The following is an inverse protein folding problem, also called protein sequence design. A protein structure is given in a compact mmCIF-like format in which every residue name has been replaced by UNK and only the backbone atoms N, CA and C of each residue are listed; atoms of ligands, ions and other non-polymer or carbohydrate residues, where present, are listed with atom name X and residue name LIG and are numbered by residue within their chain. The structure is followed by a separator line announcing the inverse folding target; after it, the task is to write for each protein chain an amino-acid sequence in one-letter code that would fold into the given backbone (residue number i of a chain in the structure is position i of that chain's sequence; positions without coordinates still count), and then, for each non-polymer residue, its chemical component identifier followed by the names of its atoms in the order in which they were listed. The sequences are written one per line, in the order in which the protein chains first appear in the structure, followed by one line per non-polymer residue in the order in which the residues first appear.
data_IF_887889970223
#
_entry.id   IF_887889970223
#
_cell.length_a   1.000
_cell.length_b   1.000
_cell.length_c   1.000
_cell.angle_alpha   90.00
_cell.angle_beta   90.00
_cell.angle_gamma   90.00
#
_symmetry.space_group_name_H-M   'P 1'
#
loop_
_entity.id
_entity.type
_entity.pdbx_description
1 polymer ?
#
# COMPACT_ATOMS: atom_id res chain seq x y z
N UNK A 1 1.50 -22.60 16.77
CA UNK A 1 1.10 -21.33 16.28
C UNK A 1 1.77 -20.64 15.20
N UNK A 2 1.10 -20.46 14.03
CA UNK A 2 1.87 -20.06 12.78
C UNK A 2 2.43 -18.39 13.10
N UNK A 3 3.86 -18.52 13.12
CA UNK A 3 3.66 -16.52 13.15
C UNK A 3 3.57 -16.07 11.66
N UNK A 4 3.02 -15.09 11.51
CA UNK A 4 2.52 -14.10 10.28
C UNK A 4 3.79 -13.60 10.42
N UNK A 5 4.77 -13.50 9.36
CA UNK A 5 6.47 -13.51 9.20
C UNK A 5 5.95 -11.88 8.38
N UNK A 6 4.85 -11.90 7.70
CA UNK A 6 4.86 -10.63 7.12
C UNK A 6 4.16 -9.40 7.77
N UNK A 7 3.29 -9.76 9.00
CA UNK A 7 3.26 -8.93 9.81
C UNK A 7 4.09 -8.29 11.14
N UNK A 8 5.02 -9.45 11.11
CA UNK A 8 6.12 -8.96 12.13
C UNK A 8 6.82 -8.28 11.41
N UNK A 9 7.36 -8.05 10.18
CA UNK A 9 7.79 -6.99 9.26
C UNK A 9 7.62 -5.91 8.85
N UNK A 10 6.11 -5.65 8.58
CA UNK A 10 5.06 -4.61 8.54
C UNK A 10 5.06 -3.97 9.64
N UNK A 11 5.16 -4.39 11.05
CA UNK A 11 4.97 -3.57 12.42
C UNK A 11 6.60 -3.64 12.89
N UNK A 12 6.97 -3.68 12.03
CA UNK A 12 9.04 -3.11 12.20
C UNK A 12 9.41 -1.52 12.22
N UNK A 13 10.26 -1.37 12.95
CA UNK A 13 9.87 0.41 12.77
C UNK A 13 11.42 0.50 11.45
N UNK A 14 12.16 -0.01 11.03
CA UNK A 14 12.83 -0.09 10.19
C UNK A 14 12.51 -0.55 9.01
N UNK A 15 11.02 -0.14 8.65
CA UNK A 15 10.05 -0.61 6.95
C UNK A 15 9.67 0.65 6.90
N UNK A 16 10.13 1.37 5.60
CA UNK A 16 9.52 1.92 5.33
C UNK A 16 8.19 2.34 4.30
N UNK A 17 7.93 1.35 3.27
CA UNK A 17 6.60 1.01 2.66
C UNK A 17 7.24 -0.58 2.36
N UNK A 18 5.56 -1.01 1.68
CA UNK A 18 5.40 -2.54 1.36
C UNK A 18 5.06 -2.25 -0.08
N UNK A 19 5.68 -3.07 -1.18
CA UNK A 19 5.47 -3.68 -2.34
C UNK A 19 4.48 -4.33 -2.50
N UNK A 20 3.30 -4.37 -3.05
CA UNK A 20 1.93 -5.14 -2.82
C UNK A 20 1.42 -5.01 -4.09
N UNK A 21 0.82 -6.35 -4.71
CA UNK A 21 0.11 -6.55 -5.77
C UNK A 21 -1.56 -6.10 -5.28
N UNK A 22 -1.31 -5.49 -4.45
CA UNK A 22 -2.85 -4.68 -3.73
C UNK A 22 -4.27 -6.17 -3.68
N UNK A 23 -3.79 -6.84 -3.62
CA UNK A 23 -4.92 -7.50 -2.71
C UNK A 23 -5.11 -7.45 -1.17
N UNK A 24 -6.45 -7.25 -1.49
CA UNK A 24 -7.14 -7.16 -0.22
C UNK A 24 -6.90 -7.05 1.08
N UNK A 25 -6.34 -8.37 1.03
CA UNK A 25 -5.72 -9.04 2.82
C UNK A 25 -4.74 -8.25 2.98
N UNK A 26 -3.56 -8.22 1.88
CA UNK A 26 -2.26 -7.38 1.81
C UNK A 26 -2.55 -6.07 2.24
N UNK A 27 -3.28 -5.52 1.48
CA UNK A 27 -3.72 -4.17 1.46
C UNK A 27 -4.20 -3.52 3.12
N UNK A 28 -5.01 -4.51 3.65
CA UNK A 28 -5.52 -4.54 4.85
C UNK A 28 -4.52 -4.73 6.07
N UNK A 29 -3.49 -5.67 5.94
CA UNK A 29 -2.72 -6.02 6.90
C UNK A 29 -1.43 -4.58 6.51
N UNK A 30 -1.26 -4.22 5.35
CA UNK A 30 -0.57 -3.21 5.65
C UNK A 30 -0.39 -1.91 6.61
N UNK A 31 -2.09 -1.66 5.75
CA UNK A 31 -2.91 0.06 6.38
C UNK A 31 -2.85 -0.71 8.35
N UNK A 32 -3.20 -1.43 8.28
CA UNK A 32 -3.13 -1.59 10.51
C UNK A 32 -2.04 -1.66 10.93
N UNK A 33 -0.88 -1.74 10.23
CA UNK A 33 0.57 -0.62 10.79
C UNK A 33 0.63 0.18 9.69
N UNK A 34 -0.31 1.01 9.56
CA UNK A 34 0.58 2.40 8.83
C UNK A 34 1.25 2.43 7.73
N UNK A 35 1.46 1.23 7.30
CA UNK A 35 3.09 1.30 6.00
C UNK A 35 2.37 1.82 4.47
N UNK A 36 2.65 2.55 4.02
CA UNK A 36 2.74 2.93 2.36
C UNK A 36 2.82 1.89 1.75
N UNK A 37 2.15 1.94 0.70
CA UNK A 37 1.93 0.62 -0.54
C UNK A 37 2.82 1.17 -1.88
N UNK A 38 3.55 0.47 -2.46
CA UNK A 38 3.80 0.55 -3.99
C UNK A 38 3.37 -0.39 -4.54
N UNK A 39 2.08 0.27 -5.54
CA UNK A 39 1.03 -0.80 -5.94
C UNK A 39 1.63 -1.67 -7.13
N UNK A 40 1.41 -2.81 -7.26
CA UNK A 40 2.02 -3.94 -8.84
C UNK A 40 1.13 -4.38 -8.81
N UNK A 41 -0.18 -4.00 -9.26
CA UNK A 41 -1.57 -5.15 -9.83
C UNK A 41 -1.31 -5.81 -10.59
N UNK A 42 -1.51 -7.08 -10.34
CA UNK A 42 -1.84 -8.53 -11.30
C UNK A 42 -2.63 -8.60 -12.24
N UNK A 43 -3.48 -9.44 -11.65
CA UNK A 43 -4.85 -9.96 -11.53
C UNK A 43 -6.42 -9.84 -10.89
N UNK A 44 -7.32 -9.90 -11.18
CA UNK A 44 -8.57 -9.76 -10.80
C UNK A 44 -9.12 -8.12 -9.91
N UNK A 45 -9.50 -8.22 -8.76
CA UNK A 45 -9.72 -6.52 -8.51
C UNK A 45 -8.54 -5.83 -8.02
N UNK A 46 -7.82 -6.37 -8.11
CA UNK A 46 -6.44 -5.35 -7.48
C UNK A 46 -5.78 -4.62 -8.47
N UNK A 47 -6.22 -4.33 -9.54
CA UNK A 47 -6.30 -2.87 -10.17
C UNK A 47 -7.08 -1.71 -9.86
N UNK A 48 -8.10 -2.49 -9.66
CA UNK A 48 -9.49 -1.19 -9.25
C UNK A 48 -8.62 -1.22 -7.77
N UNK A 49 -8.57 -1.93 -6.58
CA UNK A 49 -7.47 -1.62 -5.06
C UNK A 49 -6.39 -0.66 -5.33
N UNK A 50 -5.73 -0.75 -6.54
CA UNK A 50 -4.74 0.18 -6.80
C UNK A 50 -5.12 1.28 -6.49
N UNK A 51 -6.11 1.70 -7.82
CA UNK A 51 -6.42 2.74 -8.39
C UNK A 51 -7.05 3.61 -6.88
N UNK A 52 -8.12 2.58 -6.50
CA UNK A 52 -8.34 3.45 -5.05
C UNK A 52 -7.42 3.86 -4.19
N UNK A 53 -6.25 2.95 -3.77
CA UNK A 53 -5.85 3.29 -2.97
C UNK A 53 -4.48 4.40 -3.26
N UNK A 54 -4.39 4.59 -4.35
CA UNK A 54 -3.37 5.81 -4.78
C UNK A 54 -4.10 7.14 -4.75
N UNK A 55 -5.38 6.82 -5.86
CA UNK A 55 -5.89 8.39 -6.00
C UNK A 55 -7.31 8.61 -5.40
N UNK A 56 -7.80 7.92 -4.03
CA UNK A 56 -8.54 8.36 -3.39
C UNK A 56 -8.77 7.95 -1.63
N UNK A 57 -7.59 6.63 -1.73
CA UNK A 57 -7.37 6.61 -0.44
C UNK A 57 -5.97 7.89 -0.10
N UNK A 58 -5.15 7.72 -0.62
CA UNK A 58 -3.89 8.61 -0.83
C UNK A 58 -2.61 7.93 -0.23
N UNK A 59 -2.78 6.85 0.09
CA UNK A 59 -1.84 5.95 0.65
C UNK A 59 -0.99 4.48 -0.20
N UNK A 60 -0.97 4.79 -1.65
CA UNK A 60 -0.14 4.36 -2.49
C UNK A 60 0.27 4.75 -3.48
N UNK A 61 1.57 4.83 -4.15
CA UNK A 61 1.99 5.01 -5.34
C UNK A 61 1.95 3.98 -6.73
N UNK A 62 1.40 3.76 -7.76
CA UNK A 62 0.53 2.79 -8.37
C UNK A 62 1.65 2.97 -9.69
N UNK A 63 2.17 1.34 -9.84
CA UNK A 63 3.27 1.31 -11.34
C UNK A 63 2.45 1.21 -12.32
N UNK A 64 2.71 1.77 -13.39
CA UNK A 64 2.44 1.33 -14.49
C UNK A 64 2.29 -0.30 -15.59
N UNK A 65 2.27 -1.00 -14.33
CA UNK A 65 2.14 -2.23 -15.36
C UNK A 65 0.59 -2.84 -15.61
N UNK A 66 0.09 -2.15 -16.58
CA UNK A 66 -1.51 -1.87 -17.44
C UNK A 66 -0.99 -0.97 -18.12
N UNK A 67 -1.14 -0.87 -20.05
CA UNK A 67 -1.20 -0.38 -20.67
C UNK A 67 -2.67 0.28 -21.14
N UNK A 68 -2.61 1.07 -22.22
CA UNK A 68 -4.24 1.59 -22.60
C UNK A 68 -5.21 0.44 -22.89
N UNK A 69 -4.70 -0.88 -23.62
CA UNK A 69 -5.03 -1.96 -23.77
C UNK A 69 -5.66 -2.58 -22.88
N UNK A 70 -5.20 -2.47 -21.82
CA UNK A 70 -4.64 -3.66 -20.70
C UNK A 70 -4.35 -4.53 -20.48
N UNK A 71 -3.24 -5.05 -21.44
CA UNK A 71 -1.96 -5.66 -21.32
C UNK A 71 -1.27 -4.91 -20.26
N UNK A 72 -0.78 -6.59 -19.58
CA UNK A 72 0.82 -6.29 -18.64
C UNK A 72 1.82 -5.70 -19.49
N UNK A 73 2.73 -4.35 -18.53
CA UNK A 73 3.69 -3.89 -19.23
C UNK A 73 4.63 -4.32 -18.43
N UNK A 74 6.37 -4.46 -19.09
CA UNK A 74 7.12 -4.75 -18.03
C UNK A 74 7.56 -3.78 -17.79
N UNK A 75 7.63 -3.20 -16.37
CA UNK A 75 8.05 -1.91 -15.96
C UNK A 75 9.98 -1.76 -15.97
N UNK A 76 10.47 -0.78 -16.62
CA UNK A 76 12.10 -1.05 -16.33
C UNK A 76 12.77 -0.75 -15.15
N UNK A 77 14.02 -0.76 -14.87
CA UNK A 77 14.80 -0.66 -13.80
C UNK A 77 14.66 1.12 -13.22
N UNK A 78 15.07 1.67 -13.95
CA UNK A 78 15.19 3.04 -14.52
C UNK A 78 13.34 3.70 -12.93
N UNK A 79 12.22 3.10 -13.78
CA UNK A 79 11.37 3.59 -12.93
C UNK A 79 10.67 2.66 -11.67
N UNK A 80 11.11 1.75 -11.67
CA UNK A 80 11.24 1.30 -10.36
C UNK A 80 12.30 1.95 -9.11
N UNK A 81 13.00 2.42 -9.47
CA UNK A 81 14.13 2.91 -8.79
C UNK A 81 13.95 4.85 -8.83
N UNK A 82 12.88 5.06 -9.22
CA UNK A 82 12.53 6.08 -9.50
C UNK A 82 11.08 6.51 -8.52
N UNK A 83 10.77 5.22 -8.14
CA UNK A 83 8.82 5.09 -7.26
C UNK A 83 9.81 5.03 -6.07
N UNK A 84 10.50 3.42 -5.95
CA UNK A 84 11.25 2.89 -4.46
C UNK A 84 11.26 4.69 -3.82
N UNK A 85 12.09 5.21 -4.68
CA UNK A 85 13.10 6.47 -3.71
C UNK A 85 12.46 7.43 -3.62
N UNK A 86 11.28 7.87 -4.36
CA UNK A 86 10.49 8.82 -4.40
C UNK A 86 9.15 8.20 -3.17
N UNK A 87 8.74 7.38 -3.01
CA UNK A 87 8.00 6.64 -1.97
C UNK A 87 9.29 6.55 -0.22
N UNK A 88 10.64 6.41 -0.43
CA UNK A 88 11.16 6.32 0.82
C UNK A 88 11.90 7.75 1.12
N UNK A 89 12.40 8.61 0.22
CA UNK A 89 12.82 10.09 0.30
C UNK A 89 12.17 11.04 0.43
N UNK A 90 11.20 10.79 -0.68
CA UNK A 90 10.44 11.63 -1.41
C UNK A 90 9.95 12.77 0.07
N UNK A 91 8.96 13.81 -1.17
CA UNK A 91 8.01 14.66 -0.15
C UNK A 91 6.36 14.10 -0.36
N UNK A 92 6.41 13.29 -1.68
CA UNK A 92 4.99 12.65 -1.73
C UNK A 92 5.18 10.98 -0.65
N UNK A 93 6.05 10.69 -0.72
CA UNK A 93 5.94 9.50 0.45
C UNK A 93 6.09 9.72 1.92
N UNK A 94 6.73 11.20 2.27
CA UNK A 94 6.08 11.63 3.33
C UNK A 94 4.59 11.49 3.54
N UNK A 95 3.66 12.00 2.45
CA UNK A 95 2.43 12.44 2.66
C UNK A 95 2.00 11.09 2.43
N UNK A 96 2.12 10.41 2.07
CA UNK A 96 1.34 9.06 1.60
C UNK A 96 1.96 8.17 2.93
N UNK A 97 2.75 7.90 4.01
CA UNK A 97 2.80 7.68 5.16
C UNK A 97 2.35 8.05 6.11
N UNK A 98 1.91 9.54 6.60
CA UNK A 98 1.26 10.36 7.20
C UNK A 98 0.07 9.75 7.46
N UNK A 99 -0.50 9.80 5.64
CA UNK A 99 -1.90 9.26 5.28
C UNK A 99 -1.76 7.95 5.41
N UNK A 100 -1.19 7.33 5.94
CA UNK A 100 -1.00 5.61 6.15
C UNK A 100 -1.28 5.62 7.81
N UNK A 101 -0.58 5.96 8.21
CA UNK A 101 -0.70 6.19 9.73
C UNK A 101 -2.12 6.54 10.65
N UNK A 102 -2.72 7.53 9.69
CA UNK A 102 -4.23 8.54 10.05
C UNK A 102 -5.40 6.54 9.52
N UNK A 103 -4.76 6.34 8.68
CA UNK A 103 -5.80 5.18 8.37
C UNK A 103 -5.69 3.79 9.63
N UNK A 104 -4.64 3.82 9.28
CA UNK A 104 -4.19 3.23 11.33
C UNK A 104 -5.09 2.84 12.31
N UNK A 105 -4.80 4.49 12.67
CA UNK A 105 -5.51 4.76 13.75
C UNK A 105 -6.81 5.03 14.02
N UNK A 106 -7.67 5.64 12.68
CA UNK A 106 -8.92 4.88 12.45
C UNK A 106 -9.65 3.81 12.43
N UNK A 107 -8.61 2.73 11.62
CA UNK A 107 -8.92 1.08 11.63
C UNK A 107 -8.86 0.67 13.18
N UNK A 108 -8.19 1.18 14.02
CA UNK A 108 -7.61 0.51 15.15
C UNK A 108 -8.94 1.31 15.99
N UNK A 109 -9.62 2.67 16.18
CA UNK A 109 -10.53 3.03 16.66
C UNK A 109 -11.96 2.14 15.80
N UNK A 110 -12.14 1.81 14.76
CA UNK A 110 -12.98 1.46 14.44
C UNK A 110 -13.53 -0.13 15.16
N UNK A 111 -12.52 -0.94 14.97
CA UNK A 111 -12.20 -1.80 15.71
C UNK A 111 -12.57 -1.79 17.09
N UNK A 112 -12.44 -0.58 17.76
CA UNK A 112 -13.10 -0.80 19.49
C UNK A 112 -14.51 -0.73 19.67
N UNK A 113 -14.69 -1.06 21.30
CA UNK A 113 -15.59 -0.79 21.38
C UNK A 113 -16.73 0.57 21.36
N UNK A 114 -17.78 0.09 20.73
CA UNK A 114 -18.54 1.20 20.11
C UNK A 114 -17.75 1.85 19.13
N UNK A 115 -16.90 1.69 18.34
CA UNK A 115 -16.25 1.85 17.17
C UNK A 115 -17.18 1.40 15.80
N UNK A 116 -17.49 1.89 14.68
CA UNK A 116 -17.70 1.36 13.52
C UNK A 116 -17.10 0.50 12.44
N UNK A 117 -17.34 -0.52 12.30
CA UNK A 117 -16.80 -1.37 11.33
C UNK A 117 -17.69 -1.72 9.66
N UNK A 118 -18.20 -0.60 9.95
CA UNK A 118 -19.30 -0.50 8.44
C UNK A 118 -20.39 -0.02 9.50
#
# INVERSE_FOLDING_TARGET
MFRNEQVAVLNHTSTGAFLSHCGWNSTVESLKHGMPIIGWPMYAEQRMNATMLGNEAGVAIKMPVVGDKGETLVVGREEIERVVRKVMEGEEGKRIRSRAKELEVSGRAALCCGGTVL
#
